data_IF_709506424200
#
_entry.id   IF_709506424200
#
_cell.length_a   1.000
_cell.length_b   1.000
_cell.length_c   1.000
_cell.angle_alpha   90.00
_cell.angle_beta   90.00
_cell.angle_gamma   90.00
#
_symmetry.space_group_name_H-M   'P 1'
#
loop_
_entity.id
_entity.type
_entity.pdbx_description
1 polymer ?
#
# COMPACT_ATOMS: atom_id res chain seq x y z
N UNK A 1 7.74 -12.25 -5.32
CA UNK A 1 6.52 -11.62 -4.60
C UNK A 1 6.03 -10.57 -5.26
N UNK A 2 6.94 -9.26 -5.83
CA UNK A 2 6.79 -8.04 -6.39
C UNK A 2 5.52 -7.84 -7.12
N UNK A 3 5.59 -9.21 -8.12
CA UNK A 3 4.13 -8.75 -8.92
C UNK A 3 2.93 -9.11 -8.26
N UNK A 4 2.82 -9.98 -7.93
CA UNK A 4 1.18 -10.72 -7.10
C UNK A 4 1.01 -9.51 -6.13
N UNK A 5 2.05 -8.69 -5.72
CA UNK A 5 1.55 -7.45 -5.14
C UNK A 5 0.69 -6.36 -5.76
N UNK A 6 1.49 -6.05 -6.87
CA UNK A 6 1.54 -5.29 -7.86
C UNK A 6 -0.14 -5.50 -8.19
N UNK A 7 -0.65 -7.01 -9.00
CA UNK A 7 -1.81 -7.29 -9.76
C UNK A 7 -2.85 -7.31 -8.31
N UNK A 8 -3.33 -7.10 -7.02
CA UNK A 8 -3.59 -6.19 -6.38
C UNK A 8 -4.29 -5.34 -5.60
N UNK A 9 -2.82 -4.38 -5.95
CA UNK A 9 -2.34 -2.61 -5.19
C UNK A 9 -2.98 -2.19 -6.34
N UNK A 10 -2.59 -2.17 -7.89
CA UNK A 10 -3.26 -1.59 -8.81
C UNK A 10 -4.41 -1.60 -9.09
N UNK A 11 -5.55 -2.75 -9.57
CA UNK A 11 -6.93 -2.59 -9.47
C UNK A 11 -7.64 -1.88 -8.21
N UNK A 12 -6.93 -1.63 -6.81
CA UNK A 12 -7.81 -1.01 -5.93
C UNK A 12 -7.44 0.26 -5.94
N UNK A 13 -6.15 0.65 -6.22
CA UNK A 13 -5.87 1.78 -6.72
C UNK A 13 -6.60 3.17 -8.01
N UNK A 14 -6.78 1.88 -8.99
CA UNK A 14 -7.65 1.93 -10.15
C UNK A 14 -9.12 2.49 -9.34
N UNK A 15 -9.62 1.36 -8.70
CA UNK A 15 -11.56 1.61 -8.14
C UNK A 15 -11.27 2.97 -7.51
N UNK A 16 -9.76 3.14 -6.48
CA UNK A 16 -10.52 4.66 -5.55
C UNK A 16 -10.03 5.66 -6.59
N UNK A 17 -9.29 5.56 -7.49
CA UNK A 17 -9.21 6.53 -8.65
C UNK A 17 -10.39 6.71 -9.32
N UNK A 18 -11.01 5.81 -9.74
CA UNK A 18 -12.36 6.02 -10.09
C UNK A 18 -13.42 6.59 -10.08
N UNK A 19 -13.44 5.91 -8.71
CA UNK A 19 -14.47 6.06 -7.57
C UNK A 19 -14.69 8.12 -7.39
N UNK A 20 -13.33 8.33 -6.88
CA UNK A 20 -12.97 10.01 -6.76
C UNK A 20 -13.13 10.32 -7.81
N UNK A 21 -12.61 10.32 -8.67
CA UNK A 21 -13.16 11.37 -10.37
C UNK A 21 -14.56 11.31 -10.47
N UNK A 22 -15.08 9.94 -10.39
CA UNK A 22 -16.77 9.77 -10.60
C UNK A 22 -17.04 10.98 -9.89
N UNK A 23 -17.25 10.69 -8.73
CA UNK A 23 -17.98 11.63 -7.46
C UNK A 23 -17.70 13.07 -7.73
N UNK A 24 -16.51 13.52 -8.39
CA UNK A 24 -16.16 14.96 -9.07
C UNK A 24 -16.96 15.17 -10.39
N UNK A 25 -17.71 14.04 -10.60
CA UNK A 25 -18.25 14.66 -11.80
C UNK A 25 -17.40 14.45 -13.38
N UNK A 26 -16.00 14.13 -13.12
CA UNK A 26 -14.69 13.96 -14.15
C UNK A 26 -15.22 13.00 -15.24
N UNK A 27 -16.71 12.96 -15.48
CA UNK A 27 -17.20 12.22 -16.81
C UNK A 27 -18.40 12.58 -17.51
N UNK A 28 -19.07 14.03 -16.67
CA UNK A 28 -19.56 14.29 -17.14
C UNK A 28 -19.66 16.36 -16.99
N UNK A 29 -17.95 16.43 -16.90
CA UNK A 29 -17.58 17.72 -16.60
C UNK A 29 -17.70 18.80 -18.08
N UNK A 30 -18.13 19.58 -18.09
CA UNK A 30 -18.66 20.78 -19.70
C UNK A 30 -17.53 21.44 -19.86
N UNK A 31 -16.35 21.37 -19.33
CA UNK A 31 -14.69 21.80 -19.52
C UNK A 31 -13.90 21.04 -19.15
N UNK A 32 -12.86 20.57 -20.61
CA UNK A 32 -11.95 19.76 -20.19
C UNK A 32 -10.77 20.12 -18.91
N UNK A 33 -11.09 21.58 -18.06
CA UNK A 33 -9.93 21.78 -17.13
C UNK A 33 -10.88 21.26 -16.11
N UNK A 34 -12.13 20.86 -16.04
CA UNK A 34 -12.75 20.65 -15.04
C UNK A 34 -12.20 19.11 -14.83
N UNK A 35 -12.44 18.42 -16.11
CA UNK A 35 -12.13 17.05 -16.12
C UNK A 35 -10.53 16.21 -15.60
N UNK A 36 -9.33 17.06 -16.25
CA UNK A 36 -8.63 16.95 -15.98
C UNK A 36 -8.13 17.29 -14.41
N UNK A 37 -8.78 17.67 -13.64
CA UNK A 37 -8.80 18.34 -12.15
C UNK A 37 -9.50 17.09 -11.36
N UNK A 38 -10.64 16.77 -11.86
CA UNK A 38 -11.48 15.64 -11.57
C UNK A 38 -10.73 14.16 -11.44
N UNK A 39 -9.65 14.20 -12.47
CA UNK A 39 -9.06 13.25 -12.40
C UNK A 39 -7.72 12.58 -12.10
N UNK A 40 -7.16 14.13 -11.72
CA UNK A 40 -5.76 14.70 -10.88
C UNK A 40 -6.28 14.53 -9.23
N UNK A 41 -7.28 15.04 -8.81
CA UNK A 41 -8.01 14.57 -7.32
C UNK A 41 -7.77 12.82 -7.31
N UNK A 42 -8.76 12.50 -7.97
CA UNK A 42 -9.16 10.52 -8.16
C UNK A 42 -7.71 10.29 -7.76
N UNK A 43 -6.58 10.47 -9.27
CA UNK A 43 -5.08 9.76 -8.83
C UNK A 43 -4.15 10.34 -7.86
N UNK A 44 -4.34 11.32 -6.97
CA UNK A 44 -3.53 11.59 -6.17
C UNK A 44 -4.94 11.09 -4.61
N UNK A 45 -5.86 10.71 -4.39
CA UNK A 45 -6.71 10.51 -3.43
C UNK A 45 -6.27 8.56 -3.49
N UNK A 46 -6.02 7.90 -4.84
CA UNK A 46 -5.14 6.80 -4.77
C UNK A 46 -3.77 6.67 -4.31
N UNK A 47 -3.03 7.65 -4.73
CA UNK A 47 -2.14 7.86 -4.26
C UNK A 47 -1.39 7.72 -2.88
N UNK A 48 -2.56 8.41 -2.25
CA UNK A 48 -2.13 8.51 -0.80
C UNK A 48 -2.96 7.37 -0.03
N UNK A 49 -3.71 6.96 -0.31
CA UNK A 49 -4.81 6.02 0.05
C UNK A 49 -3.45 4.68 0.05
N UNK A 50 -3.37 4.09 -1.13
CA UNK A 50 -2.63 3.11 -1.50
C UNK A 50 -1.10 3.26 -1.40
N UNK A 51 -0.36 4.01 -1.83
CA UNK A 51 1.03 4.79 -1.85
C UNK A 51 1.06 5.09 0.12
N UNK A 52 0.40 5.39 0.64
CA UNK A 52 0.45 6.17 2.38
C UNK A 52 0.67 4.27 3.20
N UNK A 53 -0.63 3.43 2.73
CA UNK A 53 -0.68 2.28 3.13
C UNK A 53 0.80 1.56 2.85
N UNK A 54 1.31 1.31 1.59
CA UNK A 54 2.47 0.86 0.94
C UNK A 54 3.81 1.82 2.26
N UNK A 55 3.47 2.53 2.15
CA UNK A 55 4.67 3.38 2.85
C UNK A 55 5.09 2.69 4.14
N UNK A 56 3.53 2.91 5.67
CA UNK A 56 2.98 2.58 6.77
C UNK A 56 4.22 1.18 5.98
N UNK A 57 3.74 -0.03 5.51
CA UNK A 57 3.69 -1.43 5.66
C UNK A 57 5.34 -1.36 5.29
N UNK A 58 6.09 -0.84 4.52
CA UNK A 58 7.48 -0.39 4.25
C UNK A 58 7.82 -0.51 5.38
N UNK A 59 7.40 0.88 6.01
CA UNK A 59 8.17 1.14 7.11
C UNK A 59 8.28 0.37 8.31
N UNK A 60 7.02 -0.39 8.60
CA UNK A 60 6.88 -1.55 9.70
C UNK A 60 7.55 -2.71 9.52
N UNK A 61 8.21 -2.82 8.38
CA UNK A 61 8.39 -4.23 7.84
C UNK A 61 10.43 -4.05 8.77
N UNK A 62 11.03 -3.34 9.53
CA UNK A 62 12.00 -3.34 10.05
C UNK A 62 11.92 -2.94 11.65
N UNK A 63 13.10 -3.42 12.06
CA UNK A 63 13.31 -3.17 13.34
C UNK A 63 12.69 -2.89 14.58
N UNK A 64 11.74 -2.13 15.21
CA UNK A 64 10.98 -2.18 16.03
C UNK A 64 9.85 -2.69 16.08
N UNK A 65 8.82 -2.18 14.95
CA UNK A 65 7.63 -3.67 14.77
C UNK A 65 8.17 -5.08 14.60
N UNK A 66 9.33 -5.24 14.03
CA UNK A 66 9.64 -6.89 13.95
C UNK A 66 9.81 -6.93 15.59
N UNK A 67 10.35 -6.53 16.29
CA UNK A 67 10.94 -7.09 17.47
C UNK A 67 9.49 -7.17 18.45
N UNK A 68 8.79 -6.59 18.24
CA UNK A 68 6.90 -6.02 18.84
C UNK A 68 6.34 -7.66 18.17
N UNK A 69 6.21 -7.80 16.75
CA UNK A 69 5.40 -8.69 16.57
C UNK A 69 5.77 -9.91 16.69
N UNK A 70 7.14 -10.43 16.56
CA UNK A 70 7.76 -11.47 17.21
C UNK A 70 7.13 -11.81 19.03
N UNK A 71 7.52 -10.22 19.87
CA UNK A 71 6.72 -10.45 21.57
C UNK A 71 5.40 -10.97 21.48
N UNK A 72 4.68 -9.95 20.81
CA UNK A 72 3.28 -10.59 20.58
C UNK A 72 2.88 -12.15 20.53
N UNK A 73 3.24 -12.21 19.14
CA UNK A 73 3.47 -13.66 18.89
C UNK A 73 3.58 -14.91 19.98
N UNK A 74 4.94 -14.89 20.63
CA UNK A 74 5.31 -15.34 21.64
C UNK A 74 4.20 -15.67 22.64
N UNK A 75 4.07 -14.31 22.95
CA UNK A 75 3.26 -14.12 24.09
C UNK A 75 1.74 -15.01 23.84
N UNK A 76 0.90 -14.94 22.50
CA UNK A 76 0.02 -15.32 21.73
C UNK A 76 -0.21 -16.91 21.79
N UNK A 77 1.36 -17.30 21.60
CA UNK A 77 1.82 -18.82 21.26
C UNK A 77 1.55 -20.05 22.45
N UNK A 78 1.55 -19.01 24.04
CA UNK A 78 1.49 -19.51 25.02
C UNK A 78 -0.08 -20.35 25.18
N UNK A 79 -1.06 -19.54 24.69
CA UNK A 79 -2.11 -19.98 24.80
C UNK A 79 -2.76 -21.18 23.86
N UNK A 80 -1.92 -21.07 22.64
CA UNK A 80 -2.19 -22.26 21.49
C UNK A 80 -1.45 -23.44 22.21
N UNK A 81 -2.00 -24.38 21.44
CA UNK A 81 -2.01 -25.87 21.49
C UNK A 81 -0.32 -26.09 21.24
N UNK A 82 0.15 -26.64 22.18
CA UNK A 82 1.82 -27.58 22.42
C UNK A 82 2.14 -27.35 20.88
N UNK A 83 1.63 -28.09 20.22
CA UNK A 83 1.78 -28.37 18.30
C UNK A 83 2.29 -26.76 18.13
N UNK A 84 1.18 -26.18 18.18
CA UNK A 84 1.32 -24.44 17.04
C UNK A 84 2.38 -23.84 17.72
N UNK A 85 2.51 -24.11 19.61
CA UNK A 85 3.72 -23.42 20.03
C UNK A 85 5.20 -23.95 19.52
N UNK A 86 5.64 -25.19 19.17
CA UNK A 86 6.80 -25.94 18.75
C UNK A 86 6.67 -25.27 17.41
N UNK A 87 5.97 -24.86 16.52
CA UNK A 87 6.08 -24.48 15.68
C UNK A 87 6.64 -22.99 15.29
N UNK A 88 6.48 -22.15 16.72
CA UNK A 88 6.49 -20.73 16.76
C UNK A 88 8.22 -20.87 17.02
N UNK A 89 9.15 -19.78 15.73
CA UNK A 89 10.62 -19.55 16.32
C UNK A 89 10.91 -19.27 17.88
N UNK A 90 11.47 -20.08 18.43
CA UNK A 90 12.13 -20.24 19.57
C UNK A 90 12.77 -18.82 19.79
N UNK A 91 13.81 -18.49 19.08
CA UNK A 91 14.50 -16.92 19.18
C UNK A 91 14.40 -16.33 18.70
N UNK A 92 14.57 -14.85 18.52
CA UNK A 92 14.32 -13.50 17.97
C UNK A 92 15.10 -14.11 16.28
N UNK A 93 16.30 -14.54 16.84
CA UNK A 93 17.17 -14.68 15.48
C UNK A 93 16.61 -15.81 14.19
N UNK A 94 15.58 -16.89 15.11
CA UNK A 94 14.85 -18.04 13.83
C UNK A 94 13.83 -17.17 13.60
N UNK A 95 13.61 -16.41 14.24
CA UNK A 95 12.14 -15.35 13.62
C UNK A 95 12.95 -14.11 12.69
N UNK A 96 14.31 -14.03 12.71
CA UNK A 96 14.60 -13.27 12.14
C UNK A 96 14.99 -13.93 10.43
N UNK A 97 15.63 -15.07 10.71
CA UNK A 97 15.98 -15.75 9.74
C UNK A 97 14.77 -16.46 8.33
N UNK A 98 13.39 -16.39 9.61
CA UNK A 98 12.53 -17.29 8.57
C UNK A 98 11.88 -15.87 7.97
N UNK A 99 11.87 -14.29 8.43
CA UNK A 99 11.47 -13.25 7.56
C UNK A 99 12.50 -12.92 6.46
N UNK A 100 13.58 -12.96 6.84
CA UNK A 100 14.68 -12.24 6.16
C UNK A 100 14.27 -12.87 4.60
N UNK A 101 13.54 -13.85 4.33
CA UNK A 101 13.00 -14.65 2.92
C UNK A 101 11.99 -14.29 2.36
N UNK A 102 11.17 -13.33 3.63
CA UNK A 102 10.23 -12.60 3.24
C UNK A 102 10.41 -11.29 2.66
N UNK A 103 10.33 -10.62 1.42
CA UNK A 103 10.64 -9.40 1.31
C UNK A 103 9.95 -8.54 1.66
N UNK A 104 10.54 -6.79 1.71
CA UNK A 104 9.73 -6.24 2.72
C UNK A 104 8.42 -6.08 2.51
N UNK A 105 7.43 -5.79 3.12
CA UNK A 105 5.45 -6.00 3.09
C UNK A 105 5.53 -4.49 2.22
N UNK A 106 4.74 -3.86 1.63
CA UNK A 106 4.26 -2.67 0.99
C UNK A 106 4.41 -2.32 0.16
N UNK A 107 5.66 -2.67 -0.27
CA UNK A 107 7.01 -1.83 -1.38
C UNK A 107 6.15 -2.28 -3.02
N UNK A 108 5.37 -3.08 -2.88
CA UNK A 108 4.31 -2.95 -4.14
C UNK A 108 3.50 -1.94 -4.28
N UNK A 109 2.78 -2.00 -2.85
CA UNK A 109 1.77 -0.82 -2.77
C UNK A 109 2.33 0.51 -2.85
N UNK A 110 3.59 0.68 -2.42
CA UNK A 110 3.80 2.06 -2.76
C UNK A 110 4.85 2.47 -3.77
N UNK A 111 5.12 1.21 -4.80
CA UNK A 111 5.43 1.71 -6.01
C UNK A 111 4.12 2.05 -7.16
N UNK A 112 2.77 1.65 -6.92
CA UNK A 112 1.75 2.14 -7.12
C UNK A 112 1.64 3.44 -7.06
N UNK A 113 1.65 3.44 -5.46
CA UNK A 113 1.09 4.97 -5.07
C UNK A 113 1.90 5.97 -6.09
N UNK A 114 3.21 5.56 -5.85
CA UNK A 114 4.33 6.50 -6.47
C UNK A 114 3.73 6.64 -7.84
N UNK A 115 3.79 5.23 -8.65
CA UNK A 115 3.23 6.25 -10.09
C UNK A 115 1.31 6.61 -10.42
N UNK A 116 0.58 6.42 -9.50
CA UNK A 116 -0.82 6.95 -8.97
C UNK A 116 -0.45 8.63 -8.59
N UNK A 117 0.60 8.90 -8.20
CA UNK A 117 1.50 10.72 -7.55
C UNK A 117 2.20 11.16 -9.02
N UNK A 118 2.40 10.35 -9.30
CA UNK A 118 3.20 10.92 -11.00
C UNK A 118 2.02 10.88 -11.94
N UNK A 119 0.97 10.02 -11.53
CA UNK A 119 0.04 10.49 -13.09
C UNK A 119 -0.97 11.83 -12.40
N UNK A 120 -1.10 11.48 -11.15
CA UNK A 120 -1.72 13.21 -10.63
C UNK A 120 -1.38 14.36 -11.21
N UNK A 121 0.30 14.37 -11.07
CA UNK A 121 1.04 15.25 -10.95
C UNK A 121 1.07 16.39 -12.77
N UNK A 122 0.90 14.43 -13.22
CA UNK A 122 0.70 14.82 -15.14
C UNK A 122 -0.49 15.42 -15.06
N UNK A 123 -1.72 15.05 -14.61
CA UNK A 123 -2.97 15.21 -15.04
C UNK A 123 -2.85 17.08 -14.24
N UNK A 124 -2.48 17.67 -13.91
CA UNK A 124 -2.08 18.61 -12.54
C UNK A 124 -1.86 19.83 -13.65
N UNK A 125 -0.57 19.37 -14.51
CA UNK A 125 0.66 19.76 -15.19
C UNK A 125 -0.50 20.21 -16.54
N UNK A 126 -1.23 19.21 -16.90
CA UNK A 126 -1.92 19.64 -18.25
C UNK A 126 -3.16 20.70 -17.85
N UNK A 127 -3.82 20.35 -16.56
CA UNK A 127 -4.64 21.32 -16.14
C UNK A 127 -4.82 22.51 -16.17
N UNK A 128 -3.12 23.38 -15.38
CA UNK A 128 -2.40 24.44 -15.72
C UNK A 128 -2.39 25.12 -16.81
N UNK A 129 -1.86 24.16 -17.95
CA UNK A 129 -1.90 24.41 -19.80
C UNK A 129 -2.83 24.68 -20.51
N UNK A 130 -4.37 24.86 -20.09
CA UNK A 130 -5.27 24.30 -20.31
C UNK A 130 -6.35 25.29 -19.61
#
# INVERSE_FOLDING_TARGET
>A
MRRRGIMIAAPIAMLIAAAVSAARGGFASPTPKEGWQAWSDGFFAAAVFVGGAGALAFASSDGLFDAMRFSIGKAVSIVRSKEKRDLYPKTFYDYRMMRSGRGAGGAAALLVGLVCLALAGAFLALCMRA
#
